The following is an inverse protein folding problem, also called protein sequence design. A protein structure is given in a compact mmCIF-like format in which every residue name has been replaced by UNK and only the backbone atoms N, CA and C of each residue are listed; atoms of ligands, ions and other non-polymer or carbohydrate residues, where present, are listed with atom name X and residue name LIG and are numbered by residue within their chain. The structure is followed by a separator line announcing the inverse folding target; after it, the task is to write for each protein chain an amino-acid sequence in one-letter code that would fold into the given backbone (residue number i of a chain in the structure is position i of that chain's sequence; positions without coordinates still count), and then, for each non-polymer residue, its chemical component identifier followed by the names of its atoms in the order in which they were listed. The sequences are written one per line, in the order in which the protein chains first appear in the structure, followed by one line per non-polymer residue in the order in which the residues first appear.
data_IF_745950573295
#
_entry.id   IF_745950573295
#
_cell.length_a   1.000
_cell.length_b   1.000
_cell.length_c   1.000
_cell.angle_alpha   90.00
_cell.angle_beta   90.00
_cell.angle_gamma   90.00
#
_symmetry.space_group_name_H-M   'P 1'
#
loop_
_entity.id
_entity.type
_entity.pdbx_description
1 polymer ?
#
# COMPACT_ATOMS: atom_id res chain seq x y z
N UNK A 1 -24.20 9.00 -21.12
CA UNK A 1 -23.56 7.74 -21.05
C UNK A 1 -22.64 7.33 -19.83
N UNK A 2 -23.02 6.69 -18.76
CA UNK A 2 -21.66 6.12 -17.99
C UNK A 2 -20.92 4.93 -18.58
N UNK A 3 -19.80 5.03 -19.06
CA UNK A 3 -19.35 4.25 -19.97
C UNK A 3 -18.36 3.15 -18.63
N UNK A 4 -18.26 1.97 -19.22
CA UNK A 4 -17.45 0.97 -17.99
C UNK A 4 -15.88 0.94 -18.02
N UNK A 5 -15.88 2.23 -19.11
CA UNK A 5 -14.04 2.90 -19.04
C UNK A 5 -13.86 3.83 -17.96
N UNK A 6 -14.94 4.28 -17.59
CA UNK A 6 -14.84 5.62 -16.27
C UNK A 6 -14.21 4.59 -14.82
N UNK A 7 -14.54 3.27 -15.23
CA UNK A 7 -13.99 2.36 -14.12
C UNK A 7 -12.25 2.74 -13.83
N UNK A 8 -11.33 2.71 -15.02
CA UNK A 8 -10.31 2.52 -14.90
C UNK A 8 -9.85 3.45 -14.46
N UNK A 9 -9.62 5.38 -14.44
CA UNK A 9 -9.47 5.85 -13.82
C UNK A 9 -9.48 6.37 -12.41
N UNK A 10 -10.77 5.69 -11.78
CA UNK A 10 -10.95 5.38 -10.43
C UNK A 10 -10.37 4.85 -9.87
N UNK A 11 -9.63 3.57 -10.28
CA UNK A 11 -9.41 2.41 -9.85
C UNK A 11 -7.49 3.38 -9.81
N UNK A 12 -7.27 4.03 -10.70
CA UNK A 12 -6.10 4.61 -10.98
C UNK A 12 -5.86 5.54 -9.82
N UNK A 13 -6.89 6.45 -9.69
CA UNK A 13 -6.60 7.32 -8.41
C UNK A 13 -6.74 6.85 -7.68
N UNK A 14 -7.52 5.83 -7.12
CA UNK A 14 -7.21 5.19 -5.86
C UNK A 14 -6.02 4.50 -5.08
N UNK A 15 -5.45 3.77 -6.45
CA UNK A 15 -3.95 3.11 -6.15
C UNK A 15 -3.33 4.30 -6.01
N UNK A 16 -3.15 5.73 -6.79
CA UNK A 16 -2.40 6.89 -6.48
C UNK A 16 -2.52 7.39 -5.40
N UNK A 17 -3.66 7.64 -4.59
CA UNK A 17 -3.64 8.15 -3.36
C UNK A 17 -3.58 7.31 -2.27
N UNK A 18 -3.80 5.84 -2.54
CA UNK A 18 -3.27 4.90 -1.39
C UNK A 18 -1.42 4.59 -1.55
N UNK A 19 -1.13 4.96 -2.50
CA UNK A 19 0.56 4.94 -2.67
C UNK A 19 1.39 6.13 -1.79
N UNK A 20 0.46 7.53 -2.61
CA UNK A 20 1.27 8.50 -1.41
C UNK A 20 0.75 8.81 -0.38
N UNK A 21 -0.09 8.20 0.81
CA UNK A 21 -0.69 7.98 1.71
C UNK A 21 0.84 7.38 2.93
N UNK A 22 1.06 6.07 1.91
CA UNK A 22 1.12 5.04 2.41
C UNK A 22 3.75 5.36 2.01
N UNK A 23 3.89 5.72 0.90
CA UNK A 23 4.97 5.78 0.93
C UNK A 23 5.46 7.32 1.14
N UNK A 24 4.74 8.74 0.83
CA UNK A 24 5.49 9.65 0.59
C UNK A 24 5.01 10.47 2.62
N UNK A 25 3.69 10.09 3.08
CA UNK A 25 3.39 10.44 4.30
C UNK A 25 3.69 10.04 5.35
N UNK A 26 3.41 8.41 5.28
CA UNK A 26 3.56 7.23 6.22
C UNK A 26 5.22 6.69 5.78
N UNK A 27 5.76 6.54 7.00
CA UNK A 27 6.85 5.74 6.94
C UNK A 27 5.96 4.31 6.35
N UNK A 28 6.72 3.34 5.31
CA UNK A 28 6.66 2.50 4.98
C UNK A 28 6.58 1.12 5.49
N UNK A 29 7.00 1.25 6.56
CA UNK A 29 7.12 0.14 7.96
C UNK A 29 5.59 0.04 8.56
N UNK A 30 4.73 1.10 8.44
CA UNK A 30 3.04 1.19 9.10
C UNK A 30 2.37 0.25 8.64
N UNK A 31 2.58 -0.49 7.57
CA UNK A 31 2.05 -1.58 6.82
C UNK A 31 1.56 -2.83 7.56
N UNK A 32 2.99 -3.25 8.01
CA UNK A 32 3.31 -4.31 8.50
C UNK A 32 2.29 -4.48 10.18
N UNK A 33 1.81 -3.67 10.94
CA UNK A 33 1.74 -3.01 12.21
C UNK A 33 0.26 -3.07 12.51
N UNK A 34 -0.40 -2.15 10.92
CA UNK A 34 -1.31 -1.66 11.10
C UNK A 34 -2.42 -2.33 9.70
N UNK A 35 -2.94 -3.34 9.94
CA UNK A 35 -3.87 -4.04 8.87
C UNK A 35 -5.28 -3.17 8.22
N UNK A 36 -5.31 -2.45 8.87
CA UNK A 36 -6.74 -1.67 9.01
C UNK A 36 -6.26 -0.04 7.96
N UNK A 37 -4.85 0.09 7.89
CA UNK A 37 -4.80 0.70 6.74
C UNK A 37 -4.58 0.56 5.31
N UNK A 38 -5.38 -0.31 5.33
CA UNK A 38 -5.11 -1.36 3.78
C UNK A 38 -6.97 -0.71 2.85
N UNK A 39 -6.70 0.29 2.06
CA UNK A 39 -8.16 0.42 1.39
C UNK A 39 -7.82 -0.30 -0.09
N UNK A 40 -8.56 -1.52 -0.16
CA UNK A 40 -8.69 -1.89 -1.15
C UNK A 40 -8.55 -0.81 -2.76
N UNK A 41 -8.00 -0.72 -3.28
CA UNK A 41 -8.57 0.37 -4.66
C UNK A 41 -9.11 -0.12 -5.32
N UNK A 42 -9.28 -1.56 -6.06
CA UNK A 42 -10.24 -2.22 -6.84
C UNK A 42 -11.58 -2.08 -6.49
N UNK A 43 -11.69 -2.88 -5.49
CA UNK A 43 -13.24 -3.31 -4.51
C UNK A 43 -14.00 -2.06 -4.33
N UNK A 44 -13.17 -0.70 -3.75
CA UNK A 44 -13.16 0.83 -3.78
C UNK A 44 -13.24 0.74 -5.05
N UNK A 45 -13.13 0.75 -6.00
CA UNK A 45 -13.10 1.74 -7.24
C UNK A 45 -14.07 1.38 -7.91
N UNK A 46 -14.31 -0.06 -7.82
CA UNK A 46 -15.44 -0.80 -8.34
C UNK A 46 -17.18 0.02 -7.57
N UNK A 47 -17.23 0.28 -6.07
CA UNK A 47 -18.45 0.74 -5.51
C UNK A 47 -18.41 2.11 -5.98
N UNK A 48 -17.34 2.73 -5.51
CA UNK A 48 -17.27 4.23 -6.26
C UNK A 48 -18.11 4.40 -7.95
N UNK A 49 -17.77 3.14 -8.74
CA UNK A 49 -18.38 3.51 -10.24
C UNK A 49 -19.95 2.94 -9.87
N UNK A 50 -20.32 1.66 -9.33
CA UNK A 50 -21.69 0.99 -9.07
C UNK A 50 -22.84 2.29 -8.59
N UNK A 51 -21.81 3.80 -7.44
CA UNK A 51 -22.61 4.12 -7.39
C UNK A 51 -23.00 5.56 -7.80
N UNK A 52 -22.08 5.96 -9.02
CA UNK A 52 -21.77 6.90 -9.73
C UNK A 52 -23.19 6.40 -10.94
N UNK A 53 -23.29 5.27 -11.10
CA UNK A 53 -24.08 4.48 -11.96
C UNK A 53 -25.65 4.47 -11.52
N UNK A 54 -25.73 4.97 -10.35
CA UNK A 54 -26.71 4.00 -9.57
C UNK A 54 -27.71 3.34 -10.17
N UNK A 55 -27.01 2.39 -10.30
CA UNK A 55 -27.75 0.94 -9.94
C UNK A 55 -28.61 0.67 -9.00
N UNK A 56 -30.00 0.98 -9.24
CA UNK A 56 -31.64 0.42 -9.01
C UNK A 56 -31.60 -1.01 -8.64
N UNK A 57 -31.37 -1.54 -7.72
CA UNK A 57 -31.28 -3.23 -7.25
C UNK A 57 -32.44 -3.45 -7.59
N UNK A 58 -33.24 -4.58 -7.90
CA UNK A 58 -34.54 -5.49 -7.63
C UNK A 58 -35.20 -5.02 -6.66
N UNK A 59 -34.29 -5.27 -5.32
CA UNK A 59 -34.68 -4.92 -4.28
C UNK A 59 -35.23 -3.47 -3.95
N UNK A 60 -35.00 -2.95 -4.68
CA UNK A 60 -35.24 -1.02 -4.68
C UNK A 60 -36.46 -1.04 -5.44
N UNK A 61 -36.52 -1.60 -6.58
CA UNK A 61 -37.63 -1.74 -7.03
C UNK A 61 -39.11 -2.44 -6.73
N UNK A 62 -38.47 -3.27 -6.11
CA UNK A 62 -39.52 -3.84 -5.70
C UNK A 62 -40.35 -2.97 -3.86
N UNK A 63 -39.34 -2.51 -3.38
CA UNK A 63 -39.62 -1.55 -1.85
C UNK A 63 -40.37 -0.33 -2.49
N UNK A 64 -40.33 -0.08 -3.87
CA UNK A 64 -41.10 1.09 -4.87
C UNK A 64 -42.30 0.56 -5.04
N UNK A 65 -43.18 -0.26 -4.56
CA UNK A 65 -44.19 -0.76 -5.43
C UNK A 65 -44.27 -0.76 -7.65
N UNK A 66 -43.07 -0.71 -8.10
CA UNK A 66 -43.36 -0.50 -9.21
C UNK A 66 -43.39 -1.57 -9.59
N UNK A 67 -44.37 -2.42 -10.98
CA UNK A 67 -44.78 -3.15 -11.26
C UNK A 67 -43.43 -3.66 -12.60
N UNK A 68 -42.52 -4.58 -12.21
CA UNK A 68 -41.46 -4.65 -13.20
C UNK A 68 -42.15 -6.02 -14.10
N UNK A 69 -41.75 -5.99 -15.52
CA UNK A 69 -41.91 -6.91 -15.86
C UNK A 69 -41.13 -8.41 -16.13
N UNK A 70 -41.74 -9.52 -16.16
CA UNK A 70 -40.70 -10.51 -16.31
C UNK A 70 -39.56 -10.28 -16.96
N UNK A 71 -39.35 -9.83 -18.11
CA UNK A 71 -38.39 -9.61 -18.87
C UNK A 71 -37.19 -8.73 -18.37
N UNK A 72 -37.47 -7.94 -17.40
CA UNK A 72 -37.37 -6.85 -16.70
C UNK A 72 -36.09 -7.82 -15.77
N UNK A 73 -37.27 -7.99 -14.89
CA UNK A 73 -36.69 -8.94 -14.17
C UNK A 73 -35.26 -9.61 -14.24
N UNK A 74 -35.23 -10.56 -15.44
CA UNK A 74 -34.49 -11.52 -15.62
C UNK A 74 -32.79 -10.90 -15.79
N UNK A 75 -33.34 -9.62 -16.47
CA UNK A 75 -32.11 -8.40 -16.91
C UNK A 75 -31.71 -7.76 -16.04
N UNK A 76 -32.26 -8.11 -14.52
CA UNK A 76 -31.80 -6.95 -13.46
C UNK A 76 -31.01 -7.83 -13.06
N UNK A 77 -31.60 -9.18 -12.84
CA UNK A 77 -30.61 -10.37 -11.85
C UNK A 77 -29.63 -10.87 -12.54
N UNK A 78 -29.63 -10.75 -13.55
CA UNK A 78 -28.28 -11.61 -14.89
C UNK A 78 -27.13 -10.59 -14.47
N UNK A 79 -27.45 -8.84 -14.46
CA UNK A 79 -26.59 -7.69 -13.84
C UNK A 79 -26.15 -7.95 -11.94
N UNK A 80 -27.01 -8.28 -11.61
CA UNK A 80 -26.68 -7.96 -10.08
C UNK A 80 -25.46 -9.66 -10.11
N UNK A 81 -25.88 -10.66 -10.77
CA UNK A 81 -24.98 -11.76 -10.72
C UNK A 81 -23.33 -11.15 -11.52
N UNK A 82 -23.79 -10.92 -12.76
CA UNK A 82 -22.51 -10.26 -13.12
C UNK A 82 -21.73 -8.74 -12.68
N UNK A 83 -21.89 -8.14 -11.63
CA UNK A 83 -21.77 -7.59 -10.80
C UNK A 83 -20.95 -8.18 -9.68
N UNK A 84 -21.69 -9.26 -9.34
CA UNK A 84 -20.55 -10.15 -8.15
C UNK A 84 -19.20 -10.98 -8.57
N UNK A 85 -19.95 -11.28 -9.64
CA UNK A 85 -17.99 -12.08 -10.47
C UNK A 85 -17.08 -10.93 -10.26
N UNK A 86 -17.57 -9.99 -10.25
CA UNK A 86 -17.24 -8.86 -11.01
C UNK A 86 -16.13 -8.36 -9.67
N UNK A 87 -17.15 -8.56 -8.49
CA UNK A 87 -16.39 -7.55 -7.16
C UNK A 87 -15.46 -8.74 -6.80
N UNK A 88 -15.94 -10.35 -7.20
CA UNK A 88 -15.27 -11.40 -6.78
C UNK A 88 -13.50 -11.69 -7.51
N UNK A 89 -13.23 -10.88 -8.62
CA UNK A 89 -12.19 -11.02 -9.49
C UNK A 89 -11.72 -9.43 -8.84
N UNK A 90 -12.37 -8.25 -8.57
CA UNK A 90 -11.54 -7.38 -8.10
C UNK A 90 -10.74 -7.40 -6.73
N UNK A 91 -11.32 -8.20 -5.58
CA UNK A 91 -11.07 -8.70 -4.75
C UNK A 91 -9.71 -9.18 -5.07
N UNK A 92 -9.65 -10.75 -6.09
CA UNK A 92 -8.54 -10.93 -5.98
C UNK A 92 -7.42 -10.28 -6.85
N UNK A 93 -7.59 -9.20 -7.31
CA UNK A 93 -6.69 -8.42 -7.95
C UNK A 93 -6.14 -6.86 -6.27
N UNK A 94 -7.37 -7.28 -5.56
CA UNK A 94 -7.01 -6.38 -4.46
C UNK A 94 -5.71 -7.02 -3.79
N UNK A 95 -5.82 -8.72 -3.27
CA UNK A 95 -4.97 -9.34 -2.88
C UNK A 95 -3.42 -9.02 -3.62
N UNK A 96 -3.88 -9.18 -4.39
CA UNK A 96 -1.86 -9.10 -5.50
C UNK A 96 -2.09 -7.62 -5.50
N UNK A 97 -2.32 -6.61 -4.71
CA UNK A 97 -1.92 -5.04 -5.17
C UNK A 97 -1.05 -5.07 -3.79
N UNK A 98 -1.81 -5.76 -2.77
CA UNK A 98 -1.63 -6.02 -1.24
C UNK A 98 -0.18 -6.68 -0.97
N UNK A 99 -0.16 -7.55 -1.74
CA UNK A 99 1.10 -8.59 -2.08
C UNK A 99 2.29 -7.77 -2.62
N UNK A 100 1.90 -6.83 -3.77
CA UNK A 100 3.04 -6.26 -4.65
C UNK A 100 3.74 -5.00 -3.24
N UNK A 101 2.51 -4.08 -2.88
CA UNK A 101 2.96 -3.31 -2.09
C UNK A 101 3.65 -3.65 -0.88
N UNK A 102 3.63 -5.06 -0.07
CA UNK A 102 4.36 -5.69 1.17
C UNK A 102 5.73 -5.67 0.41
N UNK A 103 5.85 -6.20 -1.02
CA UNK A 103 7.40 -6.41 -1.41
C UNK A 103 8.07 -5.12 -1.01
N UNK A 104 7.70 -3.97 -1.82
CA UNK A 104 8.47 -2.48 -2.08
C UNK A 104 8.33 -2.31 -0.65
N UNK A 105 7.36 -2.25 0.58
CA UNK A 105 7.93 -1.96 1.48
C UNK A 105 9.25 -2.48 2.26
N UNK A 106 9.14 -3.93 1.88
CA UNK A 106 10.39 -5.24 2.42
C UNK A 106 11.81 -4.36 2.15
N UNK A 107 11.47 -3.87 0.56
CA UNK A 107 12.83 -3.91 0.13
C UNK A 107 13.03 -2.39 0.69
N UNK A 108 12.44 -1.36 0.67
CA UNK A 108 12.78 -0.26 1.51
C UNK A 108 13.48 -0.18 2.44
N UNK A 109 12.88 -0.99 3.61
CA UNK A 109 13.20 -1.37 5.06
C UNK A 109 14.44 -1.85 4.67
N UNK A 110 14.65 -2.78 4.17
CA UNK A 110 15.52 -3.64 4.21
C UNK A 110 17.02 -2.89 3.44
N UNK A 111 16.76 -1.66 2.50
CA UNK A 111 17.68 -0.86 2.13
C UNK A 111 18.26 0.24 3.25
N UNK A 112 16.99 0.89 4.03
CA UNK A 112 17.43 1.54 4.90
C UNK A 112 18.17 0.91 6.82
N UNK A 113 18.10 -0.91 6.52
CA UNK A 113 18.52 -1.26 7.32
C UNK A 113 20.13 -1.93 6.97
N UNK A 114 20.69 -1.60 5.58
CA UNK A 114 21.67 -1.99 5.02
C UNK A 114 22.65 -0.49 5.29
N UNK A 115 21.84 0.22 4.90
CA UNK A 115 22.66 1.49 5.15
C UNK A 115 23.29 1.98 6.15
N UNK A 116 22.24 1.66 7.65
CA UNK A 116 22.24 2.22 8.86
C UNK A 116 23.39 0.81 9.14
N UNK A 117 23.10 -0.26 9.33
CA UNK A 117 24.69 -1.50 9.48
C UNK A 117 25.63 -0.86 8.72
N UNK A 118 25.84 -0.66 7.27
CA UNK A 118 27.16 0.03 6.86
C UNK A 118 27.98 1.46 8.16
N UNK A 119 27.15 2.06 8.21
CA UNK A 119 27.40 3.38 8.92
C UNK A 119 27.94 2.96 10.19
N UNK A 120 27.04 2.47 10.64
CA UNK A 120 27.66 1.79 12.45
C UNK A 120 29.20 0.77 12.23
N UNK A 121 29.03 -0.12 11.24
CA UNK A 121 30.61 -0.63 11.46
C UNK A 121 31.53 0.53 10.96
N UNK A 122 31.18 1.32 9.83
CA UNK A 122 32.37 2.29 9.61
C UNK A 122 32.93 3.05 10.76
N UNK A 123 31.89 3.67 11.57
CA UNK A 123 32.05 4.76 12.54
C UNK A 123 33.02 3.69 13.57
N UNK A 124 32.60 2.43 14.33
CA UNK A 124 33.09 1.74 15.16
C UNK A 124 34.46 1.35 14.28
N UNK A 125 34.91 1.48 12.97
CA UNK A 125 36.14 0.89 12.68
C UNK A 125 36.82 2.12 12.78
N UNK A 126 36.64 3.15 12.11
CA UNK A 126 36.76 4.59 12.67
C UNK A 126 37.23 5.45 13.94
N UNK A 127 36.14 5.27 15.22
CA UNK A 127 36.75 5.24 16.45
C UNK A 127 38.11 4.34 16.75
N UNK A 128 38.17 3.33 17.03
CA UNK A 128 38.71 2.13 16.81
C UNK A 128 40.19 2.26 15.89
N UNK A 129 40.01 2.78 14.86
CA UNK A 129 41.62 3.39 14.33
C UNK A 129 41.80 4.73 15.15
N UNK A 130 41.17 5.69 15.14
CA UNK A 130 41.36 6.73 15.60
C UNK A 130 42.02 6.83 17.57
N UNK A 131 41.67 5.63 18.31
CA UNK A 131 41.74 5.42 19.43
C UNK A 131 42.89 5.44 19.71
N UNK A 132 43.27 4.01 18.93
CA UNK A 132 45.04 3.83 18.68
C UNK A 132 45.66 4.70 18.61
N UNK A 133 45.33 5.70 17.79
CA UNK A 133 46.16 6.95 17.66
C UNK A 133 46.53 7.49 18.63
N UNK A 134 45.77 7.85 19.19
CA UNK A 134 45.10 8.85 20.53
C UNK A 134 46.42 8.05 21.95
N UNK A 135 46.12 6.52 22.00
CA UNK A 135 46.49 5.68 22.58
C UNK A 135 48.65 5.75 22.46
N UNK A 136 48.80 5.85 21.23
CA UNK A 136 50.24 5.87 21.06
C UNK A 136 50.73 7.04 21.15
N UNK A 137 49.83 8.47 20.97
CA UNK A 137 50.44 9.66 21.20
C UNK A 137 50.74 9.74 22.72
N UNK A 138 49.83 9.24 23.79
CA UNK A 138 50.22 9.15 24.92
C UNK A 138 51.43 8.33 25.79
N UNK A 139 51.57 6.97 24.82
CA UNK A 139 52.52 6.56 25.31
C UNK A 139 53.69 6.97 24.85
N UNK A 140 53.66 7.51 24.12
CA UNK A 140 55.39 8.23 23.25
C UNK A 140 55.55 9.44 24.51
N UNK A 141 54.50 9.84 24.94
CA UNK A 141 54.78 11.38 25.72
C UNK A 141 55.14 11.23 27.30
N UNK A 142 54.45 10.01 27.46
CA UNK A 142 54.75 9.19 28.98
C UNK A 142 56.31 8.52 28.69
N UNK A 143 56.47 8.31 27.87
CA UNK A 143 58.03 7.65 27.56
C UNK A 143 59.12 8.96 27.20
N UNK A 144 59.12 9.92 27.12
CA UNK A 144 60.20 11.08 26.31
C UNK A 144 60.43 11.91 27.81
N UNK A 145 59.59 11.85 28.80
CA UNK A 145 59.93 12.83 30.09
C UNK A 145 60.72 11.88 31.19
N UNK A 146 61.13 10.68 30.92
CA UNK A 146 61.81 9.89 31.96
C UNK A 146 62.50 9.56 31.15
N UNK A 147 63.88 10.86 31.14
CA UNK A 147 65.16 10.78 30.99
C UNK A 147 65.94 11.73 32.36
#
# INVERSE_FOLDING_TARGET
MVSWLQLLPIIFKNIKDDFIANFVTRLPLLLVVDPDSFEPPFTNGLNDFLEMVNLTTVADLQQLNIPVSSRDLIYYTMIEYGILLLSVVFAGFDILYSMLRLCMSAVVIGGLVSVLAFCTIWLIVTLTRRWKLISMIIRNNEFEGVW
#
